data_IF_876608797980
#
_entry.id   IF_876608797980
#
_cell.length_a   1.000
_cell.length_b   1.000
_cell.length_c   1.000
_cell.angle_alpha   90.00
_cell.angle_beta   90.00
_cell.angle_gamma   90.00
#
_symmetry.space_group_name_H-M   'P 1'
#
loop_
_entity.id
_entity.type
_entity.pdbx_description
1 polymer ?
#
# COMPACT_ATOMS: atom_id res chain seq x y z
N UNK A 1 -36.25 -77.68 45.28
CA UNK A 1 -37.49 -77.03 45.36
C UNK A 1 -37.88 -76.14 44.02
N UNK A 2 -39.19 -76.99 43.58
CA UNK A 2 -40.26 -76.16 42.65
C UNK A 2 -39.64 -75.54 42.08
N UNK A 3 -39.96 -76.22 40.40
CA UNK A 3 -39.92 -75.85 39.10
C UNK A 3 -41.50 -75.54 38.54
N UNK A 4 -42.14 -74.42 39.18
CA UNK A 4 -43.45 -74.43 39.24
C UNK A 4 -43.74 -74.51 37.57
N UNK A 5 -44.47 -75.38 37.25
CA UNK A 5 -45.07 -75.65 35.98
C UNK A 5 -45.79 -74.38 35.61
N UNK A 6 -45.84 -73.26 35.19
CA UNK A 6 -46.85 -72.41 34.78
C UNK A 6 -48.05 -73.13 34.34
N UNK A 7 -49.05 -72.84 35.23
CA UNK A 7 -50.33 -73.57 34.83
C UNK A 7 -50.82 -73.14 33.29
N UNK A 8 -51.29 -73.25 32.64
CA UNK A 8 -51.74 -72.55 31.54
C UNK A 8 -52.40 -71.26 30.94
N UNK A 9 -53.22 -71.93 31.83
CA UNK A 9 -54.91 -70.84 33.14
C UNK A 9 -54.06 -69.58 33.21
N UNK A 10 -52.84 -69.95 34.23
CA UNK A 10 -52.21 -68.73 34.67
C UNK A 10 -51.30 -68.20 33.37
N UNK A 11 -51.21 -68.14 32.57
CA UNK A 11 -50.08 -67.34 31.42
C UNK A 11 -51.32 -66.85 30.85
N UNK A 12 -52.50 -67.74 30.34
CA UNK A 12 -53.59 -67.10 29.57
C UNK A 12 -54.36 -66.10 30.18
N UNK A 13 -54.68 -66.51 31.36
CA UNK A 13 -55.26 -64.52 32.70
C UNK A 13 -54.01 -64.16 32.73
N UNK A 14 -52.57 -63.93 33.05
CA UNK A 14 -51.69 -63.02 32.72
C UNK A 14 -51.99 -62.37 31.79
N UNK A 15 -52.09 -62.51 30.72
CA UNK A 15 -52.17 -62.21 29.38
C UNK A 15 -53.29 -61.42 29.18
N UNK A 16 -54.68 -61.95 29.80
CA UNK A 16 -56.08 -61.11 29.77
C UNK A 16 -55.36 -59.61 30.28
N UNK A 17 -54.97 -59.99 31.56
CA UNK A 17 -54.84 -59.19 32.28
C UNK A 17 -54.23 -57.89 32.49
N UNK A 18 -52.84 -58.41 31.01
CA UNK A 18 -51.83 -57.16 30.98
C UNK A 18 -52.44 -56.06 29.83
N UNK A 19 -53.58 -57.45 28.93
CA UNK A 19 -54.27 -56.43 27.43
C UNK A 19 -55.47 -55.69 27.99
N UNK A 20 -55.91 -55.97 29.21
CA UNK A 20 -57.02 -55.27 30.01
C UNK A 20 -56.15 -53.66 30.45
N UNK A 21 -55.14 -53.93 31.12
CA UNK A 21 -54.66 -52.94 31.74
C UNK A 21 -54.13 -52.00 30.63
N UNK A 22 -53.48 -52.65 29.42
CA UNK A 22 -53.29 -51.61 28.47
C UNK A 22 -54.49 -50.73 27.53
N UNK A 23 -55.61 -51.89 27.34
CA UNK A 23 -56.81 -50.98 27.49
C UNK A 23 -57.45 -49.94 27.61
N UNK A 24 -57.21 -50.25 29.48
CA UNK A 24 -57.76 -49.39 30.46
C UNK A 24 -56.29 -48.25 30.83
N UNK A 25 -55.19 -48.01 30.19
CA UNK A 25 -53.88 -47.01 30.05
C UNK A 25 -54.82 -46.11 28.72
N UNK A 26 -55.07 -46.87 27.96
CA UNK A 26 -55.47 -46.27 26.47
C UNK A 26 -56.50 -44.99 26.65
N UNK A 27 -57.86 -45.91 27.08
CA UNK A 27 -59.21 -45.62 27.48
C UNK A 27 -58.83 -44.12 29.00
N UNK A 28 -57.93 -44.31 29.32
CA UNK A 28 -57.45 -43.25 30.96
C UNK A 28 -56.65 -41.98 29.86
N UNK A 29 -56.10 -42.39 28.93
CA UNK A 29 -55.19 -41.06 28.20
C UNK A 29 -56.23 -40.93 27.03
N UNK A 30 -57.14 -41.28 26.34
CA UNK A 30 -58.30 -40.96 25.83
C UNK A 30 -59.11 -39.00 26.18
N UNK A 31 -59.31 -40.04 27.59
CA UNK A 31 -60.10 -39.39 28.67
C UNK A 31 -59.28 -37.84 29.29
N UNK A 32 -57.93 -37.72 29.42
CA UNK A 32 -57.23 -36.96 29.70
C UNK A 32 -56.47 -35.87 28.71
N UNK A 33 -57.26 -35.86 27.35
CA UNK A 33 -57.34 -35.26 26.30
C UNK A 33 -57.97 -33.91 26.89
N UNK A 34 -57.65 -32.58 26.97
CA UNK A 34 -57.92 -31.33 27.38
C UNK A 34 -59.23 -30.99 26.08
N UNK A 35 -60.13 -30.95 26.65
CA UNK A 35 -61.45 -30.44 26.05
C UNK A 35 -61.38 -29.14 25.76
N UNK A 36 -60.98 -28.62 24.66
CA UNK A 36 -60.76 -26.99 24.54
C UNK A 36 -61.96 -26.18 23.79
N UNK A 37 -62.69 -25.72 24.53
CA UNK A 37 -64.24 -25.11 24.24
C UNK A 37 -64.02 -24.04 23.64
N UNK A 38 -65.31 -23.46 22.53
CA UNK A 38 -65.29 -22.17 22.03
C UNK A 38 -65.90 -20.77 23.10
N UNK A 39 -65.14 -20.01 23.47
CA UNK A 39 -65.07 -18.92 23.99
C UNK A 39 -66.74 -18.16 23.69
N UNK A 40 -67.33 -18.14 22.69
CA UNK A 40 -68.73 -17.84 22.32
C UNK A 40 -69.71 -18.75 22.88
N UNK A 41 -69.48 -19.92 22.50
CA UNK A 41 -70.64 -21.09 22.87
C UNK A 41 -70.55 -22.26 23.82
N UNK A 42 -69.36 -21.78 24.51
CA UNK A 42 -68.82 -23.08 25.45
C UNK A 42 -68.99 -24.52 25.11
N UNK A 43 -68.85 -24.68 23.44
CA UNK A 43 -69.04 -26.14 22.88
C UNK A 43 -67.77 -26.50 22.89
N UNK A 44 -67.61 -27.47 22.69
CA UNK A 44 -66.13 -28.28 22.30
C UNK A 44 -65.69 -28.20 20.96
N UNK A 45 -64.49 -27.41 20.44
CA UNK A 45 -63.89 -27.37 19.40
C UNK A 45 -63.34 -28.02 18.58
N UNK A 46 -64.30 -28.89 17.57
CA UNK A 46 -64.02 -30.34 16.86
C UNK A 46 -63.80 -29.72 15.43
N UNK A 47 -63.97 -28.56 14.86
CA UNK A 47 -64.01 -28.26 13.70
C UNK A 47 -62.96 -27.26 13.21
N UNK A 48 -62.30 -27.13 11.73
CA UNK A 48 -61.04 -26.03 11.40
C UNK A 48 -61.59 -25.65 10.28
N UNK A 49 -61.94 -24.48 10.30
CA UNK A 49 -62.49 -23.75 8.90
C UNK A 49 -60.73 -23.06 8.46
N UNK A 50 -60.91 -23.83 7.34
CA UNK A 50 -59.98 -23.46 6.41
C UNK A 50 -59.43 -22.10 6.02
N UNK A 51 -60.91 -21.15 5.76
CA UNK A 51 -60.61 -19.67 5.59
C UNK A 51 -60.68 -19.00 6.46
N UNK A 52 -60.59 -19.08 7.30
CA UNK A 52 -60.17 -18.24 8.99
C UNK A 52 -59.25 -18.60 9.92
N UNK A 53 -58.19 -19.90 9.32
CA UNK A 53 -57.28 -20.84 9.94
C UNK A 53 -57.30 -20.56 11.69
N UNK A 54 -58.80 -21.26 11.78
CA UNK A 54 -59.20 -21.15 12.93
C UNK A 54 -60.20 -22.38 13.46
N UNK A 55 -59.69 -22.94 14.30
CA UNK A 55 -60.58 -23.80 15.22
C UNK A 55 -62.04 -23.68 15.52
N UNK A 56 -63.41 -24.21 15.03
CA UNK A 56 -64.01 -23.81 15.91
C UNK A 56 -65.49 -24.72 16.72
N UNK A 57 -66.44 -24.70 17.09
CA UNK A 57 -67.35 -25.46 17.30
C UNK A 57 -68.36 -25.54 16.19
N UNK A 58 -69.26 -26.99 15.99
CA UNK A 58 -70.24 -26.87 15.66
C UNK A 58 -71.47 -25.23 15.54
N UNK A 59 -71.77 -25.07 16.51
CA UNK A 59 -72.04 -23.88 16.53
C UNK A 59 -71.86 -22.61 15.85
N UNK A 60 -70.62 -22.42 15.34
CA UNK A 60 -69.59 -21.51 15.03
C UNK A 60 -70.21 -21.70 13.37
N UNK A 61 -70.32 -22.51 12.89
CA UNK A 61 -70.58 -22.82 11.48
C UNK A 61 -72.14 -22.79 11.20
N UNK A 62 -73.25 -22.94 12.18
CA UNK A 62 -74.23 -23.26 11.67
C UNK A 62 -75.04 -21.81 11.63
N UNK A 63 -74.64 -20.72 12.98
CA UNK A 63 -75.50 -19.50 13.57
C UNK A 63 -75.07 -18.52 13.19
N UNK A 64 -73.72 -18.74 12.65
CA UNK A 64 -72.82 -17.40 13.34
C UNK A 64 -71.45 -17.35 12.28
N UNK A 65 -70.69 -16.35 12.23
CA UNK A 65 -69.83 -15.25 11.26
C UNK A 65 -69.14 -16.73 9.99
N UNK A 66 -68.76 -18.03 10.35
CA UNK A 66 -68.54 -18.94 9.57
C UNK A 66 -69.29 -20.09 8.88
N UNK A 67 -70.76 -19.39 8.60
CA UNK A 67 -71.99 -20.09 7.73
C UNK A 67 -71.85 -20.00 6.32
N UNK A 68 -70.85 -18.80 5.82
CA UNK A 68 -70.58 -18.70 4.60
C UNK A 68 -69.45 -19.66 4.08
N UNK A 69 -68.75 -20.21 5.49
CA UNK A 69 -67.51 -20.97 4.66
C UNK A 69 -67.78 -22.86 4.96
N UNK A 70 -68.85 -22.78 5.25
CA UNK A 70 -69.28 -24.67 5.33
C UNK A 70 -68.61 -25.24 4.56
N UNK A 71 -68.10 -25.23 3.07
CA UNK A 71 -67.49 -25.84 2.10
C UNK A 71 -66.32 -26.36 2.49
N UNK A 72 -65.69 -25.22 3.18
CA UNK A 72 -64.39 -25.05 4.02
C UNK A 72 -63.78 -25.16 5.00
N UNK A 73 -64.81 -26.05 5.76
CA UNK A 73 -64.35 -26.81 7.52
C UNK A 73 -64.38 -28.15 7.28
N UNK A 74 -63.02 -28.63 8.35
CA UNK A 74 -63.42 -29.87 7.87
C UNK A 74 -63.07 -30.73 9.65
N UNK A 75 -63.10 -31.62 9.96
CA UNK A 75 -62.78 -31.92 11.53
C UNK A 75 -61.21 -31.80 11.54
N UNK A 76 -61.12 -31.50 12.53
CA UNK A 76 -59.79 -31.59 13.08
C UNK A 76 -58.20 -32.67 13.05
N UNK A 77 -58.97 -33.46 12.77
CA UNK A 77 -57.81 -34.69 12.07
C UNK A 77 -57.81 -34.78 11.11
N UNK A 78 -58.79 -34.34 9.87
CA UNK A 78 -58.67 -33.77 8.71
C UNK A 78 -58.00 -32.81 8.07
N UNK A 79 -58.09 -31.51 8.91
CA UNK A 79 -57.26 -30.61 9.09
C UNK A 79 -55.93 -30.87 8.99
N UNK A 80 -55.24 -31.18 10.54
CA UNK A 80 -54.44 -31.55 10.79
C UNK A 80 -53.51 -32.52 9.71
N UNK A 81 -53.88 -33.23 9.29
CA UNK A 81 -53.59 -34.57 8.14
C UNK A 81 -52.98 -33.68 6.90
N UNK A 82 -54.14 -32.74 6.26
CA UNK A 82 -53.63 -31.48 5.47
C UNK A 82 -52.84 -31.01 5.44
N UNK A 83 -52.73 -30.33 6.36
CA UNK A 83 -51.62 -29.00 7.14
C UNK A 83 -49.83 -29.53 7.14
N UNK A 84 -50.21 -30.92 8.28
CA UNK A 84 -48.83 -31.52 7.65
C UNK A 84 -48.06 -32.22 6.30
N UNK A 85 -49.03 -32.73 5.41
CA UNK A 85 -48.52 -32.94 4.56
C UNK A 85 -48.54 -32.05 3.49
N UNK A 86 -48.88 -30.37 3.71
CA UNK A 86 -48.66 -29.64 2.90
C UNK A 86 -47.53 -28.69 3.47
N UNK A 87 -46.66 -28.67 4.77
CA UNK A 87 -45.56 -28.58 5.33
C UNK A 87 -44.60 -29.30 5.01
N UNK A 88 -44.87 -31.18 4.90
CA UNK A 88 -43.95 -31.97 4.87
C UNK A 88 -44.00 -31.73 2.80
N UNK A 89 -44.28 -31.17 2.18
CA UNK A 89 -44.58 -31.18 0.78
C UNK A 89 -43.54 -29.32 0.72
N UNK A 90 -43.90 -28.56 1.52
CA UNK A 90 -43.20 -27.07 1.60
C UNK A 90 -41.47 -27.47 1.94
N UNK A 91 -41.18 -28.22 2.91
CA UNK A 91 -39.80 -28.52 3.26
C UNK A 91 -39.04 -29.06 2.42
N UNK A 92 -39.76 -29.90 1.26
CA UNK A 92 -38.63 -30.76 0.52
C UNK A 92 -38.31 -29.42 -0.98
N UNK A 93 -39.23 -28.18 -0.52
CA UNK A 93 -39.06 -27.43 -1.49
C UNK A 93 -37.30 -26.66 -1.06
N UNK A 94 -38.03 -26.48 0.28
CA UNK A 94 -36.70 -25.83 1.25
C UNK A 94 -35.63 -26.82 1.15
N UNK A 95 -35.59 -28.02 1.23
CA UNK A 95 -34.25 -28.81 1.26
C UNK A 95 -33.79 -28.48 0.03
N UNK A 96 -34.17 -28.47 -0.58
CA UNK A 96 -33.97 -28.34 -2.38
C UNK A 96 -33.19 -27.04 -2.65
N UNK A 97 -33.54 -26.01 -1.75
CA UNK A 97 -33.15 -24.32 -1.85
C UNK A 97 -32.19 -24.77 -1.27
N UNK A 98 -32.02 -24.86 0.01
CA UNK A 98 -30.65 -25.21 0.70
C UNK A 98 -30.11 -26.01 0.15
N UNK A 99 -29.73 -26.86 -0.45
CA UNK A 99 -28.84 -27.59 -1.15
C UNK A 99 -28.10 -26.74 -2.28
N UNK A 100 -29.15 -26.01 -3.13
CA UNK A 100 -28.46 -24.72 -4.37
C UNK A 100 -27.85 -23.66 -3.47
N UNK A 101 -28.46 -23.43 -2.57
CA UNK A 101 -27.03 -22.44 -1.43
C UNK A 101 -26.06 -22.85 -1.48
N UNK A 102 -26.08 -23.78 -1.05
CA UNK A 102 -24.57 -24.75 -0.66
C UNK A 102 -23.82 -24.54 -1.85
N UNK A 103 -24.17 -25.11 -3.04
CA UNK A 103 -23.93 -25.06 -4.46
C UNK A 103 -23.19 -23.66 -4.62
N UNK A 104 -23.74 -22.83 -4.50
CA UNK A 104 -23.82 -21.52 -5.07
C UNK A 104 -22.92 -21.05 -4.24
N UNK A 105 -22.68 -21.29 -2.63
CA UNK A 105 -21.46 -20.84 -1.45
C UNK A 105 -20.57 -21.37 -2.17
N UNK A 106 -20.38 -22.90 -2.19
CA UNK A 106 -19.03 -23.54 -2.91
C UNK A 106 -18.12 -22.96 -4.27
N UNK A 107 -19.26 -22.51 -4.62
CA UNK A 107 -18.61 -22.46 -6.19
C UNK A 107 -17.87 -20.47 -5.93
N UNK A 108 -18.48 -19.81 -5.03
CA UNK A 108 -17.83 -18.35 -4.53
C UNK A 108 -16.51 -18.66 -3.77
N UNK A 109 -16.70 -19.81 -2.99
CA UNK A 109 -15.27 -19.94 -1.97
C UNK A 109 -14.26 -20.63 -3.07
N UNK A 110 -14.65 -20.83 -4.05
CA UNK A 110 -13.48 -21.58 -4.98
C UNK A 110 -13.17 -20.46 -6.08
N UNK A 111 -14.26 -19.66 -6.44
CA UNK A 111 -13.50 -18.50 -7.16
C UNK A 111 -13.22 -17.36 -6.19
N UNK A 112 -12.96 -17.13 -4.94
CA UNK A 112 -12.08 -16.36 -4.36
C UNK A 112 -11.10 -16.88 -4.05
N UNK A 113 -10.27 -18.02 -3.70
CA UNK A 113 -9.71 -18.75 -3.71
C UNK A 113 -9.00 -19.11 -5.08
N UNK A 114 -9.28 -18.99 -6.47
CA UNK A 114 -8.92 -18.42 -7.56
C UNK A 114 -8.13 -17.26 -7.46
N UNK A 115 -9.19 -16.23 -7.35
CA UNK A 115 -8.49 -15.12 -7.01
C UNK A 115 -7.45 -14.69 -6.64
N UNK A 116 -7.26 -15.49 -5.43
CA UNK A 116 -6.20 -15.29 -4.19
C UNK A 116 -4.94 -16.14 -5.08
N UNK A 117 -5.33 -17.34 -5.71
CA UNK A 117 -4.08 -18.04 -6.58
C UNK A 117 -3.26 -16.77 -7.54
N UNK A 118 -4.36 -16.53 -8.52
CA UNK A 118 -4.06 -15.56 -9.39
C UNK A 118 -3.38 -14.09 -9.58
N UNK A 119 -3.71 -13.70 -8.51
CA UNK A 119 -2.51 -12.46 -7.35
C UNK A 119 -1.48 -12.82 -7.10
N UNK A 120 -1.34 -13.94 -6.25
CA UNK A 120 -0.28 -14.45 -5.82
C UNK A 120 0.53 -14.74 -6.92
N UNK A 121 0.49 -15.20 -7.77
CA UNK A 121 0.80 -15.89 -9.15
C UNK A 121 1.26 -14.65 -9.83
N UNK A 122 0.67 -13.57 -10.25
CA UNK A 122 1.06 -12.21 -10.53
C UNK A 122 2.60 -11.40 -9.83
N UNK A 123 2.14 -11.55 -8.70
CA UNK A 123 2.78 -11.09 -7.38
C UNK A 123 3.96 -11.22 -7.91
N UNK A 124 4.12 -12.89 -7.82
CA UNK A 124 5.36 -14.07 -7.72
C UNK A 124 6.09 -13.61 -9.24
N UNK A 125 5.11 -13.57 -10.13
CA UNK A 125 5.70 -13.08 -11.62
C UNK A 125 6.62 -11.63 -11.71
N UNK A 126 6.10 -10.98 -10.93
CA UNK A 126 6.79 -9.43 -10.53
C UNK A 126 7.77 -9.44 -10.17
N UNK A 127 7.65 -9.90 -8.79
CA UNK A 127 8.94 -10.06 -8.01
C UNK A 127 9.52 -10.68 -8.80
N UNK A 128 10.10 -11.96 -9.44
CA UNK A 128 10.95 -12.71 -10.12
C UNK A 128 11.72 -11.41 -10.99
N UNK A 129 10.79 -10.57 -11.85
CA UNK A 129 11.13 -9.65 -12.85
C UNK A 129 12.01 -8.37 -12.37
N UNK A 130 11.68 -8.08 -10.92
CA UNK A 130 12.26 -7.26 -10.56
C UNK A 130 13.51 -7.49 -10.15
N UNK A 131 13.83 -8.64 -8.90
CA UNK A 131 14.93 -9.56 -9.03
C UNK A 131 16.20 -9.87 -10.13
N UNK A 132 15.16 -9.79 -10.82
CA UNK A 132 16.33 -10.57 -12.17
C UNK A 132 16.53 -8.85 -12.99
N UNK A 133 15.94 -7.86 -12.72
CA UNK A 133 16.27 -6.66 -13.08
C UNK A 133 17.59 -6.47 -12.02
N UNK A 134 17.45 -6.25 -10.86
CA UNK A 134 18.49 -5.93 -10.09
C UNK A 134 19.19 -6.75 -9.72
N UNK A 135 20.02 -8.03 -10.34
CA UNK A 135 20.76 -8.47 -10.48
C UNK A 135 21.74 -8.21 -11.77
N UNK A 136 20.98 -8.14 -12.54
CA UNK A 136 21.60 -7.47 -14.06
C UNK A 136 21.43 -5.79 -13.78
N UNK A 137 21.56 -4.72 -13.07
CA UNK A 137 21.63 -3.72 -12.73
C UNK A 137 22.61 -3.49 -11.68
N UNK A 138 23.25 -5.03 -10.70
CA UNK A 138 24.53 -5.23 -10.00
C UNK A 138 25.73 -5.31 -11.46
N UNK A 139 25.25 -6.57 -12.48
CA UNK A 139 26.26 -6.52 -13.05
C UNK A 139 26.80 -5.65 -13.74
N UNK A 140 26.22 -4.51 -14.49
CA UNK A 140 26.24 -3.65 -15.32
C UNK A 140 26.73 -2.76 -14.35
N UNK A 141 26.93 -2.67 -13.15
CA UNK A 141 27.47 -1.51 -12.23
C UNK A 141 29.01 -2.31 -12.31
N UNK A 142 29.35 -3.41 -11.88
CA UNK A 142 30.44 -4.36 -11.39
C UNK A 142 31.40 -4.09 -12.97
N UNK A 143 30.86 -4.40 -13.47
CA UNK A 143 31.06 -4.21 -15.32
C UNK A 143 31.83 -3.09 -15.66
N UNK A 144 31.40 -1.78 -15.04
CA UNK A 144 31.67 -0.32 -15.52
C UNK A 144 32.69 -0.11 -14.52
N UNK A 145 32.69 -0.91 -13.30
CA UNK A 145 33.66 -0.50 -12.17
C UNK A 145 34.74 -1.27 -12.45
N UNK A 146 34.67 -2.35 -13.18
CA UNK A 146 36.22 -2.99 -13.23
C UNK A 146 36.62 -2.58 -14.75
N UNK A 147 35.74 -1.93 -15.66
CA UNK A 147 36.49 -0.94 -17.04
C UNK A 147 36.91 0.30 -16.59
N UNK A 148 36.39 1.14 -16.03
CA UNK A 148 36.75 2.35 -15.77
C UNK A 148 37.32 2.95 -14.69
N UNK A 149 36.79 2.16 -13.60
CA UNK A 149 37.42 2.45 -12.03
C UNK A 149 38.67 1.68 -11.83
N UNK A 150 38.88 0.34 -11.66
CA UNK A 150 39.92 -0.75 -11.28
C UNK A 150 40.90 0.07 -12.19
N UNK A 151 41.28 0.41 -13.16
CA UNK A 151 42.65 0.43 -13.63
C UNK A 151 42.93 1.65 -13.36
N UNK A 152 42.32 3.16 -13.29
CA UNK A 152 42.35 4.27 -12.56
C UNK A 152 43.45 3.61 -11.54
N UNK A 153 42.29 3.16 -10.23
CA UNK A 153 42.74 2.99 -9.15
C UNK A 153 43.96 2.28 -9.09
N UNK A 154 44.61 1.20 -9.96
CA UNK A 154 45.03 0.51 -9.83
C UNK A 154 46.14 1.51 -10.16
N UNK A 155 46.30 2.37 -11.31
CA UNK A 155 47.36 3.30 -11.80
C UNK A 155 48.30 4.16 -10.48
N UNK A 156 47.00 4.75 -9.94
CA UNK A 156 46.85 5.74 -8.45
C UNK A 156 47.37 4.78 -7.75
N UNK A 157 47.60 3.82 -7.16
CA UNK A 157 48.01 2.96 -6.17
C UNK A 157 49.42 2.26 -6.43
N UNK A 158 49.57 2.48 -7.36
CA UNK A 158 50.92 1.74 -8.26
C UNK A 158 52.04 3.45 -8.30
N UNK A 159 51.75 4.61 -8.61
CA UNK A 159 52.73 5.74 -8.21
C UNK A 159 52.59 6.37 -6.70
N UNK A 160 51.26 5.98 -6.28
CA UNK A 160 51.78 6.21 -4.89
C UNK A 160 52.89 5.59 -4.00
N UNK A 161 52.60 4.05 -4.51
CA UNK A 161 53.96 3.20 -3.64
C UNK A 161 55.31 3.68 -4.17
N UNK A 162 55.00 4.45 -5.54
CA UNK A 162 56.74 4.71 -6.25
C UNK A 162 56.77 5.91 -5.44
N UNK A 163 55.76 6.72 -5.47
CA UNK A 163 56.09 8.42 -4.56
C UNK A 163 56.79 7.90 -2.98
N UNK A 164 56.05 7.36 -2.02
CA UNK A 164 56.59 6.69 -0.95
C UNK A 164 57.78 6.16 -0.85
N UNK A 165 58.19 5.21 -1.98
CA UNK A 165 59.55 4.72 -1.68
C UNK A 165 60.71 5.80 -1.74
N UNK A 166 60.45 6.51 -3.11
CA UNK A 166 61.26 7.46 -3.07
C UNK A 166 61.48 8.65 -1.90
N UNK A 167 60.67 8.84 -1.23
CA UNK A 167 60.25 9.92 -0.13
C UNK A 167 60.95 8.89 1.00
N UNK A 168 60.85 7.69 1.27
CA UNK A 168 61.88 6.79 2.18
C UNK A 168 63.28 6.77 2.05
N UNK A 169 63.50 6.60 0.67
CA UNK A 169 64.85 6.33 0.04
C UNK A 169 65.82 7.49 -0.09
N UNK A 170 65.24 8.63 0.00
CA UNK A 170 65.62 10.14 -0.03
C UNK A 170 65.68 10.50 1.50
N UNK A 171 65.09 10.03 2.10
CA UNK A 171 65.54 11.04 3.72
C UNK A 171 66.41 9.53 4.68
N UNK A 172 66.64 8.40 3.74
CA UNK A 172 67.79 7.39 4.28
C UNK A 172 68.81 8.22 4.24
N UNK A 173 69.25 8.13 2.61
CA UNK A 173 70.38 8.79 1.83
C UNK A 173 70.55 10.28 2.35
N UNK A 174 69.66 11.30 2.11
CA UNK A 174 70.30 12.64 3.49
C UNK A 174 70.40 12.43 4.75
N UNK A 175 71.00 10.88 5.64
CA UNK A 175 70.98 10.86 6.57
C UNK A 175 72.46 10.31 6.90
N UNK A 176 72.84 9.99 5.02
CA UNK A 176 74.30 8.98 5.40
C UNK A 176 75.56 9.78 5.80
N UNK A 177 76.36 9.48 5.98
CA UNK A 177 77.59 10.20 6.24
C UNK A 177 78.31 10.27 4.90
N UNK A 178 78.74 11.41 4.82
CA UNK A 178 79.54 12.35 3.67
C UNK A 178 80.57 11.48 2.47
N UNK A 179 80.64 10.86 1.74
CA UNK A 179 81.68 10.32 1.07
C UNK A 179 81.43 10.71 -0.65
N UNK A 180 82.37 10.51 -1.45
CA UNK A 180 82.51 10.55 -3.03
C UNK A 180 80.67 9.90 -3.45
N UNK A 181 80.83 8.22 -3.12
CA UNK A 181 79.85 7.59 -3.55
C UNK A 181 78.14 8.03 -3.14
N UNK A 182 77.96 8.68 -1.62
CA UNK A 182 76.93 9.04 -1.49
C UNK A 182 76.23 10.34 -2.37
N UNK A 183 77.45 10.97 -2.53
CA UNK A 183 77.32 12.39 -3.47
C UNK A 183 76.84 11.88 -4.83
N UNK A 184 77.50 11.35 -5.27
CA UNK A 184 76.92 10.34 -6.47
C UNK A 184 75.25 10.39 -6.53
N UNK A 185 75.19 9.25 -5.68
CA UNK A 185 73.83 8.59 -5.37
C UNK A 185 72.99 9.72 -5.09
N UNK A 186 73.16 10.70 -4.34
CA UNK A 186 72.29 12.19 -3.83
C UNK A 186 71.85 12.87 -5.27
N UNK A 187 73.04 13.19 -6.31
CA UNK A 187 72.57 13.34 -7.11
C UNK A 187 71.52 12.43 -8.65
N UNK A 188 71.81 11.24 -8.16
CA UNK A 188 70.44 10.41 -9.08
C UNK A 188 69.56 10.32 -8.22
N UNK A 189 69.38 10.37 -6.94
CA UNK A 189 67.54 11.06 -6.08
C UNK A 189 67.25 12.05 -6.57
N UNK A 190 67.91 13.27 -6.58
CA UNK A 190 67.49 14.46 -7.23
C UNK A 190 67.21 14.71 -8.26
N UNK A 191 67.73 13.60 -9.09
CA UNK A 191 66.84 13.49 -10.69
C UNK A 191 66.20 12.55 -10.49
N UNK A 192 65.94 11.35 -9.78
CA UNK A 192 64.95 10.70 -9.85
C UNK A 192 63.38 11.41 -9.33
N UNK A 193 63.89 12.23 -8.38
CA UNK A 193 62.78 13.30 -7.24
C UNK A 193 62.09 14.14 -8.52
N UNK A 194 62.89 14.91 -9.32
CA UNK A 194 62.59 15.73 -10.12
C UNK A 194 61.82 14.97 -11.65
N UNK A 195 62.19 13.55 -12.00
CA UNK A 195 61.32 13.21 -12.79
C UNK A 195 60.33 12.60 -12.57
N UNK A 196 60.08 12.31 -11.21
CA UNK A 196 58.44 12.09 -10.33
C UNK A 196 57.83 13.62 -10.22
N UNK A 197 58.69 14.41 -10.13
CA UNK A 197 57.26 15.44 -9.83
C UNK A 197 56.89 16.06 -11.12
N UNK A 198 57.46 16.01 -12.27
CA UNK A 198 57.43 16.38 -13.70
C UNK A 198 56.27 14.94 -14.43
N UNK A 199 56.04 13.54 -13.84
CA UNK A 199 55.33 12.29 -14.18
C UNK A 199 53.45 13.19 -14.03
N UNK A 200 53.03 12.95 -14.96
CA UNK A 200 51.29 12.97 -15.48
C UNK A 200 50.78 12.00 -14.18
N UNK A 201 49.68 12.95 -13.59
CA UNK A 201 48.68 11.94 -12.78
C UNK A 201 47.75 10.73 -13.28
N UNK A 202 47.38 9.59 -13.08
CA UNK A 202 46.59 9.23 -13.85
C UNK A 202 45.38 9.97 -14.25
N UNK A 203 44.96 10.04 -15.10
CA UNK A 203 43.54 10.36 -15.50
C UNK A 203 42.66 10.12 -15.08
N UNK A 204 41.47 10.41 -14.43
CA UNK A 204 39.83 9.39 -14.75
C UNK A 204 39.30 10.42 -15.87
N UNK A 205 38.79 9.59 -16.73
CA UNK A 205 38.03 9.88 -17.79
C UNK A 205 36.73 10.17 -16.93
N UNK A 206 35.90 11.37 -16.75
CA UNK A 206 34.56 11.31 -16.44
C UNK A 206 33.14 10.74 -17.46
N UNK A 207 32.92 9.33 -16.96
CA UNK A 207 32.18 8.28 -17.25
C UNK A 207 30.79 8.75 -16.94
N UNK A 208 29.67 8.57 -17.52
CA UNK A 208 28.49 8.65 -16.77
C UNK A 208 28.29 7.63 -15.54
N UNK A 209 28.29 8.03 -14.42
CA UNK A 209 28.34 6.93 -13.89
C UNK A 209 26.40 7.12 -13.24
N UNK A 210 25.59 7.62 -14.08
CA UNK A 210 24.03 7.61 -13.93
C UNK A 210 23.28 6.34 -14.44
N UNK A 211 22.68 5.50 -13.19
CA UNK A 211 21.74 4.21 -13.59
C UNK A 211 20.30 4.67 -13.95
N UNK A 212 20.01 4.33 -15.21
CA UNK A 212 18.52 4.29 -15.15
C UNK A 212 18.18 3.24 -14.40
N UNK A 213 16.67 3.45 -14.09
CA UNK A 213 15.55 2.65 -13.72
C UNK A 213 14.77 2.03 -14.10
N UNK A 214 14.60 1.12 -15.13
CA UNK A 214 13.74 1.29 -15.94
C UNK A 214 11.90 0.90 -15.60
N UNK A 215 11.84 0.54 -14.67
CA UNK A 215 10.63 0.30 -13.46
C UNK A 215 10.03 1.96 -13.11
N UNK A 216 10.67 2.75 -12.29
CA UNK A 216 10.41 4.07 -11.87
C UNK A 216 11.37 5.20 -13.06
N UNK A 217 10.60 5.93 -13.26
CA UNK A 217 11.13 7.13 -14.40
C UNK A 217 11.64 8.03 -13.24
N UNK A 218 13.23 8.73 -13.54
CA UNK A 218 13.92 9.39 -13.20
C UNK A 218 13.81 10.47 -12.32
N UNK A 219 14.14 11.15 -11.37
CA UNK A 219 13.94 12.04 -10.72
C UNK A 219 13.90 13.59 -11.34
N UNK A 220 12.81 13.97 -11.32
CA UNK A 220 12.76 15.20 -11.20
C UNK A 220 13.89 15.91 -10.52
N UNK A 221 14.66 16.85 -12.09
CA UNK A 221 15.95 17.54 -11.54
C UNK A 221 15.80 19.38 -11.93
N UNK A 222 16.14 19.76 -10.30
CA UNK A 222 15.40 21.60 -10.92
C UNK A 222 16.88 22.05 -9.86
N UNK A 223 17.54 23.19 -10.75
CA UNK A 223 18.39 23.84 -9.99
C UNK A 223 17.77 24.99 -9.73
N UNK A 224 18.22 25.96 -8.48
CA UNK A 224 18.04 26.89 -8.24
C UNK A 224 18.90 27.60 -7.45
N UNK A 225 18.91 28.80 -8.23
CA UNK A 225 20.24 29.89 -7.44
C UNK A 225 19.39 31.33 -7.22
N UNK A 226 20.10 31.58 -6.39
CA UNK A 226 19.34 33.06 -5.35
C UNK A 226 20.73 33.94 -4.85
N UNK A 227 20.94 34.77 -5.88
CA UNK A 227 22.21 36.07 -5.51
C UNK A 227 21.69 36.30 -4.91
N UNK A 228 22.80 37.03 -4.13
CA UNK A 228 23.01 38.04 -2.93
C UNK A 228 22.01 37.89 -1.75
N UNK A 229 22.41 35.92 -1.66
CA UNK A 229 21.39 35.79 -0.75
C UNK A 229 21.60 35.86 0.48
N UNK A 230 22.41 36.01 1.66
CA UNK A 230 22.75 36.54 2.87
C UNK A 230 22.30 37.75 3.08
N UNK A 231 22.50 38.71 2.40
CA UNK A 231 22.39 39.92 2.11
C UNK A 231 20.70 40.48 2.04
N UNK A 232 20.14 39.51 1.26
CA UNK A 232 18.64 39.71 0.95
C UNK A 232 18.01 39.52 2.14
N UNK A 233 18.65 38.60 3.21
CA UNK A 233 17.85 37.26 3.90
C UNK A 233 17.74 38.37 5.41
N UNK A 234 19.08 39.12 5.24
CA UNK A 234 18.95 40.03 6.17
C UNK A 234 18.60 41.51 6.18
N UNK A 235 17.92 41.76 5.14
CA UNK A 235 17.33 43.06 4.64
C UNK A 235 15.65 42.55 4.84
N UNK A 236 14.99 41.72 4.88
CA UNK A 236 13.89 41.41 3.71
C UNK A 236 13.49 40.39 4.37
N UNK A 237 14.25 39.78 5.54
CA UNK A 237 13.61 38.40 6.14
C UNK A 237 13.16 36.99 4.89
N UNK A 238 12.44 37.64 3.75
CA UNK A 238 11.72 36.31 3.19
C UNK A 238 12.67 36.44 1.73
N UNK A 239 13.22 35.64 0.87
CA UNK A 239 13.44 35.66 -0.84
C UNK A 239 13.06 34.93 -1.46
N UNK A 240 12.81 35.02 -2.59
CA UNK A 240 12.42 33.86 -3.57
C UNK A 240 13.65 33.47 -4.67
N UNK A 241 13.37 32.60 -5.13
CA UNK A 241 14.36 32.07 -6.45
C UNK A 241 13.40 32.37 -7.58
N UNK A 242 14.38 32.28 -8.94
CA UNK A 242 13.20 32.22 -10.00
C UNK A 242 12.21 31.11 -10.41
N UNK A 243 11.54 30.87 -10.58
CA UNK A 243 10.17 30.13 -10.79
C UNK A 243 10.82 29.18 -12.02
N UNK A 244 10.55 27.77 -11.79
CA UNK A 244 11.47 26.42 -12.65
C UNK A 244 9.93 25.79 -13.09
N UNK A 245 9.67 25.90 -14.61
CA UNK A 245 9.03 24.98 -15.04
C UNK A 245 9.38 24.06 -15.66
N UNK A 246 9.12 23.07 -15.08
CA UNK A 246 9.11 21.52 -15.74
C UNK A 246 7.69 20.75 -15.74
N UNK A 247 7.54 20.03 -17.05
CA UNK A 247 6.48 18.85 -16.84
C UNK A 247 5.29 18.69 -16.43
N UNK A 248 4.36 20.86 -16.51
CA UNK A 248 3.66 20.89 -15.92
C UNK A 248 3.60 21.59 -14.81
N UNK A 249 4.33 21.16 -14.22
CA UNK A 249 4.69 21.88 -12.91
C UNK A 249 5.31 23.29 -12.57
N UNK A 250 5.22 24.24 -11.87
CA UNK A 250 5.89 25.26 -11.92
C UNK A 250 6.39 25.28 -10.30
N UNK A 251 7.69 25.30 -10.25
CA UNK A 251 8.36 25.27 -8.81
C UNK A 251 8.73 26.54 -8.35
N UNK A 252 9.22 27.14 -7.01
CA UNK A 252 9.53 27.91 -6.71
C UNK A 252 10.72 27.75 -5.57
N UNK A 253 11.32 28.53 -5.25
CA UNK A 253 12.13 27.87 -3.67
C UNK A 253 12.19 29.24 -2.67
N UNK A 254 11.22 29.67 -2.18
CA UNK A 254 10.91 30.59 -1.08
C UNK A 254 11.89 30.13 0.01
N UNK A 255 13.14 30.77 0.67
CA UNK A 255 13.66 31.17 1.63
C UNK A 255 13.72 32.32 2.70
N UNK A 256 13.27 31.92 3.35
CA UNK A 256 13.45 32.76 4.69
C UNK A 256 14.10 32.88 6.34
N UNK A 257 14.29 33.94 6.69
CA UNK A 257 14.21 34.09 8.21
C UNK A 257 13.02 33.73 9.28
N UNK A 258 13.12 32.36 9.72
CA UNK A 258 11.99 32.45 11.25
C UNK A 258 12.12 33.47 12.17
N UNK A 259 11.96 34.06 12.55
CA UNK A 259 12.46 35.09 14.03
C UNK A 259 12.11 34.41 15.20
N UNK A 260 11.12 33.44 15.44
CA UNK A 260 10.71 33.05 16.41
C UNK A 260 11.55 31.51 16.34
N UNK A 261 12.27 31.13 16.11
CA UNK A 261 12.74 30.04 15.95
C UNK A 261 14.89 30.68 15.59
N UNK A 262 14.74 31.44 14.60
CA UNK A 262 16.21 32.16 14.53
C UNK A 262 16.79 31.05 13.63
N UNK A 263 15.96 30.38 12.89
CA UNK A 263 16.42 29.48 11.48
C UNK A 263 16.49 30.33 10.50
N UNK A 264 17.13 29.88 9.70
CA UNK A 264 16.60 29.66 8.04
C UNK A 264 16.02 28.91 7.14
N UNK A 265 15.15 28.95 7.11
CA UNK A 265 14.43 27.52 6.03
C UNK A 265 13.98 27.91 4.61
N UNK A 266 14.18 26.92 4.08
CA UNK A 266 13.56 26.62 2.39
C UNK A 266 12.84 25.81 2.43
N UNK A 267 11.92 26.32 1.38
CA UNK A 267 10.16 26.00 1.40
C UNK A 267 10.19 26.08 -0.33
N UNK A 268 9.86 24.74 -0.44
CA UNK A 268 9.44 24.49 -1.99
C UNK A 268 8.21 24.89 -2.43
N UNK A 269 7.75 25.76 -2.89
CA UNK A 269 6.76 25.93 -3.42
C UNK A 269 5.81 25.46 -4.75
N UNK A 270 4.83 24.59 -4.76
CA UNK A 270 4.21 24.50 -6.38
C UNK A 270 3.15 25.68 -6.33
N UNK A 271 3.44 26.49 -7.28
CA UNK A 271 3.07 27.94 -8.09
C UNK A 271 2.06 26.75 -9.10
N UNK A 272 2.53 26.33 -9.82
CA UNK A 272 1.55 26.14 -10.69
C UNK A 272 1.81 24.23 -10.75
N UNK A 273 0.53 23.65 -10.78
CA UNK A 273 0.38 21.95 -10.75
C UNK A 273 -0.51 21.42 -10.04
N UNK A 274 -0.23 20.20 -8.61
CA UNK A 274 -1.23 19.79 -7.77
C UNK A 274 -0.46 19.35 -6.83
N UNK A 275 -1.42 18.72 -5.64
CA UNK A 275 -0.49 18.16 -4.46
C UNK A 275 0.33 16.71 -5.30
N UNK A 276 1.90 16.82 -4.34
CA UNK A 276 2.18 15.29 -4.70
C UNK A 276 2.55 15.01 -3.08
N UNK A 277 2.06 13.86 -2.82
CA UNK A 277 2.31 13.21 -1.72
C UNK A 277 3.29 12.07 -2.10
N UNK A 278 3.98 11.47 -0.97
CA UNK A 278 4.72 10.69 -0.96
C UNK A 278 5.71 11.00 -1.79
N UNK A 279 6.67 12.10 -1.54
CA UNK A 279 7.91 12.73 -2.20
C UNK A 279 9.22 12.34 -1.90
N UNK A 280 10.12 12.01 -2.19
CA UNK A 280 11.64 12.05 -2.00
C UNK A 280 12.29 12.93 -2.40
N UNK A 281 13.00 14.05 -1.94
CA UNK A 281 13.82 15.47 -2.47
C UNK A 281 15.06 14.95 -2.15
N UNK A 282 16.18 14.94 -2.50
CA UNK A 282 17.86 14.97 -2.49
C UNK A 282 18.16 16.37 -3.06
N UNK A 283 18.72 17.26 -1.66
CA UNK A 283 19.28 18.19 -1.99
C UNK A 283 20.49 18.15 -2.14
N UNK A 284 21.09 18.84 -3.25
CA UNK A 284 22.76 18.44 -3.81
C UNK A 284 22.96 20.13 -3.72
N UNK A 285 24.18 19.95 -3.07
CA UNK A 285 24.96 21.40 -2.64
C UNK A 285 25.60 21.83 -3.80
N UNK A 286 26.29 22.86 -4.28
CA UNK A 286 26.03 22.99 -5.88
C UNK A 286 27.54 22.48 -5.99
N UNK A 287 27.73 21.44 -6.86
CA UNK A 287 29.14 21.24 -7.75
C UNK A 287 30.42 21.98 -7.78
N UNK A 288 30.27 23.41 -7.90
CA UNK A 288 31.04 24.57 -7.63
C UNK A 288 31.80 24.60 -6.39
N UNK A 289 31.28 23.96 -5.65
CA UNK A 289 32.13 24.07 -4.13
C UNK A 289 33.05 22.80 -4.09
N UNK A 290 34.44 23.21 -4.34
CA UNK A 290 35.89 22.77 -3.95
C UNK A 290 35.98 21.56 -2.44
N UNK A 291 34.83 21.45 -1.48
CA UNK A 291 34.79 20.98 -0.68
C UNK A 291 33.97 19.86 -0.50
N UNK A 292 33.27 19.57 -1.79
CA UNK A 292 32.38 18.38 -1.25
C UNK A 292 31.24 18.88 -0.27
N UNK A 293 30.10 17.85 -0.56
CA UNK A 293 29.02 18.27 0.48
C UNK A 293 28.05 17.02 0.40
N UNK A 294 27.77 16.51 1.83
CA UNK A 294 26.83 15.27 1.55
C UNK A 294 25.56 16.16 1.24
N UNK A 295 24.83 15.06 -0.26
CA UNK A 295 23.43 15.58 -0.35
C UNK A 295 22.47 15.26 1.01
N UNK A 296 21.71 16.04 1.18
CA UNK A 296 20.22 16.09 1.98
C UNK A 296 19.61 15.77 1.87
N UNK A 297 18.82 14.92 2.19
CA UNK A 297 17.57 14.12 2.14
C UNK A 297 16.19 14.40 3.04
N UNK A 298 14.96 14.25 1.81
CA UNK A 298 13.79 14.40 2.82
C UNK A 298 12.60 13.09 2.28
N UNK A 299 11.93 12.87 2.80
CA UNK A 299 10.84 12.17 2.20
C UNK A 299 9.51 13.24 2.93
N UNK A 300 8.39 13.69 2.17
CA UNK A 300 7.65 14.51 2.60
C UNK A 300 6.97 14.91 1.14
N UNK A 301 5.33 15.57 1.92
CA UNK A 301 4.52 15.76 0.96
C UNK A 301 4.61 17.39 0.25
N UNK A 302 4.30 17.22 -0.89
CA UNK A 302 4.16 18.94 -1.52
C UNK A 302 2.78 19.09 -2.01
N UNK A 303 2.48 19.96 -1.04
CA UNK A 303 1.43 20.53 -0.74
C UNK A 303 1.16 22.11 -1.48
N UNK A 304 0.38 22.38 -2.34
CA UNK A 304 0.06 23.70 -3.47
C UNK A 304 -0.47 24.56 -2.46
N UNK A 305 0.45 25.45 -2.94
CA UNK A 305 0.26 26.95 -2.40
C UNK A 305 0.96 27.00 -0.77
N UNK A 306 1.12 26.33 -0.51
CA UNK A 306 2.32 26.02 1.04
C UNK A 306 3.48 26.28 0.83
N UNK A 307 3.79 26.32 1.95
CA UNK A 307 5.16 26.34 2.31
C UNK A 307 6.08 25.22 2.53
N UNK A 308 6.18 24.19 1.61
CA UNK A 308 6.61 23.04 1.80
C UNK A 308 8.24 23.08 2.25
N UNK A 309 8.58 23.24 3.47
CA UNK A 309 9.87 23.22 4.56
C UNK A 309 11.12 21.68 3.71
N UNK A 310 11.83 22.10 3.13
CA UNK A 310 12.65 21.01 2.97
C UNK A 310 14.05 21.12 3.35
N UNK A 311 14.61 22.10 3.50
CA UNK A 311 16.01 22.26 4.69
C UNK A 311 15.82 23.25 5.55
N UNK A 312 16.51 23.13 6.61
CA UNK A 312 16.53 24.33 7.78
C UNK A 312 17.88 24.65 8.43
N UNK A 313 18.27 25.41 8.90
CA UNK A 313 19.52 25.99 8.94
C UNK A 313 19.52 26.87 9.98
N UNK A 314 20.57 26.68 11.11
CA UNK A 314 20.59 27.69 12.48
C UNK A 314 21.06 28.63 12.03
N UNK A 315 22.24 29.14 10.90
CA UNK A 315 22.98 30.04 10.28
C UNK A 315 22.84 30.19 8.51
N UNK A 316 23.72 31.10 8.48
CA UNK A 316 24.53 31.29 7.45
C UNK A 316 26.06 30.26 6.92
N UNK A 317 26.31 30.00 8.33
CA UNK A 317 28.12 29.16 8.75
C UNK A 317 27.36 27.12 8.39
N UNK A 318 26.05 27.30 8.79
CA UNK A 318 25.89 26.09 8.64
C UNK A 318 25.10 25.03 7.48
N UNK A 319 24.98 26.26 6.70
CA UNK A 319 24.39 26.30 4.81
C UNK A 319 25.97 25.63 4.44
N UNK A 320 26.93 25.53 4.91
CA UNK A 320 27.95 25.27 4.34
C UNK A 320 28.02 24.66 3.08
N UNK A 321 28.38 23.82 2.14
CA UNK A 321 28.59 24.03 1.01
C UNK A 321 27.21 24.66 -0.33
N UNK A 322 26.09 24.91 0.35
CA UNK A 322 24.87 25.14 -0.32
C UNK A 322 25.12 26.82 -0.66
N UNK A 323 25.90 27.65 0.41
CA UNK A 323 25.88 28.95 0.01
C UNK A 323 27.43 29.31 -0.03
N UNK A 324 27.90 29.79 -1.43
CA UNK A 324 28.59 30.34 -1.63
C UNK A 324 29.07 31.35 -0.99
N UNK A 325 29.82 31.92 0.21
CA UNK A 325 29.98 32.71 0.47
C UNK A 325 30.46 34.04 0.07
N UNK A 326 31.61 33.46 -0.98
CA UNK A 326 32.42 34.58 -1.85
C UNK A 326 31.56 35.26 -3.36
N UNK A 327 30.59 34.85 -3.60
CA UNK A 327 29.86 35.37 -4.30
C UNK A 327 28.57 35.63 -4.21
N UNK A 328 28.24 35.28 -2.53
CA UNK A 328 26.78 35.59 -1.60
C UNK A 328 25.84 34.87 -2.41
N UNK A 329 25.73 33.90 -2.82
CA UNK A 329 24.81 32.70 -3.85
C UNK A 329 24.21 31.56 -3.12
N UNK A 330 22.75 31.40 -2.89
CA UNK A 330 22.92 30.13 -2.67
C UNK A 330 22.64 29.11 -4.17
N UNK A 331 23.17 28.03 -4.27
CA UNK A 331 22.88 27.27 -5.31
C UNK A 331 22.34 25.66 -4.76
N UNK A 332 21.27 25.47 -5.40
CA UNK A 332 20.46 23.97 -4.79
C UNK A 332 20.47 23.55 -6.31
N UNK A 333 20.71 22.65 -6.23
CA UNK A 333 20.12 20.81 -7.23
C UNK A 333 19.65 20.10 -6.53
N UNK A 334 18.37 20.04 -6.75
CA UNK A 334 17.04 19.59 -6.01
C UNK A 334 16.84 18.30 -7.30
N UNK A 335 16.75 17.07 -6.21
CA UNK A 335 16.36 16.13 -7.59
C UNK A 335 15.07 15.41 -6.73
N UNK A 336 13.99 15.56 -7.18
CA UNK A 336 12.43 14.76 -6.74
C UNK A 336 11.90 13.56 -7.08
N UNK A 337 11.98 12.47 -6.45
CA UNK A 337 11.36 11.17 -7.12
C UNK A 337 10.40 11.31 -6.88
N UNK A 338 9.56 11.43 -7.58
CA UNK A 338 8.20 10.84 -7.59
C UNK A 338 7.43 9.16 -7.38
N UNK A 339 7.45 9.26 -6.23
CA UNK A 339 7.00 7.35 -6.02
C UNK A 339 5.88 7.35 -6.91
N UNK A 340 5.99 5.60 -6.55
CA UNK A 340 4.85 5.37 -7.55
C UNK A 340 3.27 5.20 -7.35
N UNK A 341 2.97 5.86 -6.19
CA UNK A 341 1.93 6.54 -6.26
C UNK A 341 1.45 7.65 -7.11
N UNK A 342 2.20 8.28 -7.29
CA UNK A 342 2.29 9.16 -8.95
C UNK A 342 2.12 8.76 -10.19
N UNK A 343 2.25 7.54 -10.79
CA UNK A 343 2.02 6.88 -11.59
C UNK A 343 0.50 5.99 -11.55
N UNK A 344 0.69 5.60 -10.47
CA UNK A 344 -0.43 4.62 -10.33
C UNK A 344 -1.95 5.21 -10.52
N UNK A 345 -1.42 6.09 -9.88
CA UNK A 345 -3.07 6.98 -9.34
C UNK A 345 -3.69 8.00 -10.78
N UNK A 346 -2.89 7.91 -12.13
CA UNK A 346 -3.16 8.66 -13.28
C UNK A 346 -3.30 10.02 -13.03
N UNK A 347 -3.01 10.72 -11.92
CA UNK A 347 -3.09 11.69 -11.26
C UNK A 347 -2.75 13.39 -12.12
N UNK A 348 -1.88 12.85 -13.02
CA UNK A 348 -0.75 13.91 -13.81
C UNK A 348 -1.59 13.80 -14.75
N UNK A 349 -1.63 12.73 -15.53
CA UNK A 349 -2.49 12.35 -17.29
C UNK A 349 -3.98 13.12 -16.81
N UNK A 350 -4.89 13.06 -15.22
CA UNK A 350 -5.57 13.38 -15.78
C UNK A 350 -6.26 14.72 -15.30
N UNK A 351 -4.67 16.07 -14.54
CA UNK A 351 -5.05 17.16 -14.52
C UNK A 351 -4.55 17.42 -15.82
N UNK A 352 -3.52 17.19 -16.92
CA UNK A 352 -3.09 17.13 -18.42
C UNK A 352 -4.49 17.39 -19.22
N UNK A 353 -5.44 16.82 -19.17
CA UNK A 353 -6.83 15.91 -19.62
C UNK A 353 -7.57 17.38 -18.94
N UNK A 354 -7.59 18.24 -17.83
CA UNK A 354 -8.57 19.11 -17.29
C UNK A 354 -8.20 20.10 -17.54
N UNK A 355 -6.89 20.43 -17.78
CA UNK A 355 -6.40 21.72 -18.14
C UNK A 355 -6.44 22.02 -19.63
N UNK A 356 -6.32 21.00 -20.66
CA UNK A 356 -6.11 21.11 -22.18
C UNK A 356 -7.75 21.19 -22.55
N UNK A 357 -8.82 20.68 -21.31
CA UNK A 357 -10.21 20.27 -22.28
C UNK A 357 -10.92 21.96 -21.42
N UNK A 358 -10.41 22.70 -20.31
CA UNK A 358 -10.21 23.79 -19.73
C UNK A 358 -10.14 25.11 -21.23
N UNK A 359 -8.97 24.63 -21.69
CA UNK A 359 -8.40 25.33 -22.84
C UNK A 359 -9.08 25.45 -24.11
N UNK A 360 -9.69 24.13 -24.43
CA UNK A 360 -10.64 24.36 -25.72
C UNK A 360 -12.03 24.64 -25.04
N UNK A 361 -12.76 25.16 -23.95
CA UNK A 361 -14.08 25.58 -23.77
C UNK A 361 -13.46 27.06 -24.12
N UNK A 362 -12.33 27.46 -23.29
CA UNK A 362 -11.91 29.20 -23.67
C UNK A 362 -12.10 29.48 -24.68
N UNK A 363 -10.93 28.87 -26.18
CA UNK A 363 -11.04 28.90 -27.31
C UNK A 363 -12.42 28.78 -28.23
N UNK A 364 -13.19 27.93 -27.37
CA UNK A 364 -14.73 27.98 -28.33
C UNK A 364 -15.49 29.04 -28.03
N UNK A 365 -15.37 29.72 -26.47
CA UNK A 365 -16.19 30.96 -26.00
C UNK A 365 -15.57 32.08 -26.68
N UNK A 366 -14.01 32.06 -27.09
CA UNK A 366 -13.71 33.22 -27.44
C UNK A 366 -13.97 33.30 -29.14
N UNK A 367 -14.25 32.37 -29.35
CA UNK A 367 -15.02 31.98 -31.22
C UNK A 367 -16.30 32.30 -31.34
N UNK A 368 -16.71 31.90 -30.05
CA UNK A 368 -18.43 32.37 -29.78
C UNK A 368 -18.86 34.07 -29.94
N UNK A 369 -17.82 34.56 -29.27
CA UNK A 369 -17.58 36.06 -29.00
C UNK A 369 -17.21 37.12 -30.23
N UNK A 370 -16.85 36.46 -31.12
CA UNK A 370 -16.63 37.28 -32.11
C UNK A 370 -17.45 36.64 -33.09
#
# INVERSE_FOLDING_TARGET
MNQFTYCRVYQEVREVIDSLHNSMEELIQQLRKPVILCEKHNKELTLFCQECDKCICVKCVLVDRHRGHIDLVLELDDAREKLKNTILRENKFLAKRLDMLNNVNNRLKTRENDMHQLCDSIVNEMNITVDAMIEKMHEDKDERIEKYIAPVKAAVMRQQKEVESIIQQSFALANEETCPDVLVKTCQMIRTIKTMNYKEFPVYQHHDINFTNPITPPPLKVLFSVPCFSSRILRSCTVFSVPQSFEGFMLQLKCYRDLGENVIKLCLRILEGYDIDDIKVVCYPSCYSIRGGEPLVRCMDLKKGEDNTVLEFEDFAAMGSFLDTMLDELVIEMRISLWGSYYAKCAHKDWCIKKLSGLKEVMENVQKSE
#
